data_IF_206061852994
#
_entry.id   IF_206061852994
#
_cell.length_a   1.000
_cell.length_b   1.000
_cell.length_c   1.000
_cell.angle_alpha   90.00
_cell.angle_beta   90.00
_cell.angle_gamma   90.00
#
_symmetry.space_group_name_H-M   'P 1'
#
loop_
_entity.id
_entity.type
_entity.pdbx_description
1 polymer ?
#
# COMPACT_ATOMS: atom_id res chain seq x y z
N UNK A 1 -0.65 -126.75 73.62
CA UNK A 1 -1.33 -125.37 72.96
C UNK A 1 -1.50 -124.17 73.83
N UNK A 2 -1.99 -124.43 75.21
CA UNK A 2 -1.56 -123.15 76.37
C UNK A 2 -0.47 -121.89 75.95
N UNK A 3 0.73 -122.20 75.51
CA UNK A 3 1.74 -121.44 75.69
C UNK A 3 1.49 -120.31 74.32
N UNK A 4 1.10 -121.21 72.92
CA UNK A 4 0.84 -120.78 71.44
C UNK A 4 -0.34 -119.81 71.31
N UNK A 5 -1.43 -119.82 72.81
CA UNK A 5 -2.18 -119.02 72.88
C UNK A 5 -2.01 -117.85 73.63
N UNK A 6 -0.97 -117.62 74.35
CA UNK A 6 -0.31 -116.83 75.46
C UNK A 6 0.34 -115.60 74.79
N UNK A 7 0.89 -116.40 74.13
CA UNK A 7 2.20 -115.62 72.54
C UNK A 7 1.11 -114.81 71.57
N UNK A 8 0.00 -115.53 71.48
CA UNK A 8 -1.17 -114.93 70.48
C UNK A 8 -1.74 -113.71 70.86
N UNK A 9 -2.04 -114.17 72.18
CA UNK A 9 -2.56 -112.37 73.13
C UNK A 9 -1.73 -111.65 72.94
N UNK A 10 -0.43 -111.90 73.69
CA UNK A 10 0.52 -110.68 73.77
C UNK A 10 0.68 -110.28 72.71
N UNK A 11 1.20 -110.83 71.53
CA UNK A 11 1.44 -110.60 70.13
C UNK A 11 0.23 -109.24 69.40
N UNK A 12 -1.25 -109.84 70.33
CA UNK A 12 -1.90 -108.82 69.56
C UNK A 12 -2.51 -107.57 70.13
N UNK A 13 -2.23 -107.55 71.87
CA UNK A 13 -2.33 -106.79 72.69
C UNK A 13 -0.78 -105.52 72.26
N UNK A 14 0.44 -106.08 71.63
CA UNK A 14 1.04 -105.57 71.71
C UNK A 14 1.14 -104.56 70.22
N UNK A 15 0.23 -105.20 69.64
CA UNK A 15 -0.02 -104.51 67.79
C UNK A 15 -1.11 -103.23 68.52
N UNK A 16 -2.04 -103.97 69.40
CA UNK A 16 -3.18 -102.60 69.29
C UNK A 16 -2.33 -101.29 70.48
N UNK A 17 -1.54 -101.74 71.31
CA UNK A 17 -0.57 -100.73 72.23
C UNK A 17 0.26 -99.77 70.85
N UNK A 18 0.84 -100.40 69.87
CA UNK A 18 1.79 -99.61 68.81
C UNK A 18 0.71 -98.65 68.30
N UNK A 19 -0.60 -99.55 67.77
CA UNK A 19 -1.74 -98.98 66.90
C UNK A 19 -1.80 -97.01 68.14
N UNK A 20 -1.90 -98.38 69.28
CA UNK A 20 -2.41 -96.37 69.85
C UNK A 20 -1.42 -95.32 69.89
N UNK A 21 -0.25 -95.95 70.00
CA UNK A 21 0.82 -94.81 70.21
C UNK A 21 0.74 -94.17 68.45
N UNK A 22 0.97 -95.22 67.57
CA UNK A 22 1.10 -94.73 66.67
C UNK A 22 -0.18 -93.59 65.78
N UNK A 23 -1.26 -93.75 66.08
CA UNK A 23 -2.51 -92.97 66.19
C UNK A 23 -2.15 -91.26 67.18
N UNK A 24 -2.06 -91.50 68.27
CA UNK A 24 -1.30 -90.71 69.03
C UNK A 24 -0.63 -89.88 68.72
N UNK A 25 0.42 -90.50 68.57
CA UNK A 25 1.91 -89.54 67.85
C UNK A 25 1.28 -88.71 66.56
N UNK A 26 0.85 -89.65 65.95
CA UNK A 26 0.24 -89.31 64.18
C UNK A 26 -1.00 -87.67 63.98
N UNK A 27 -1.84 -88.29 65.49
CA UNK A 27 -2.88 -86.95 65.57
C UNK A 27 -2.21 -86.08 66.34
N UNK A 28 -0.86 -85.65 67.08
CA UNK A 28 -0.03 -84.79 68.11
C UNK A 28 0.76 -84.01 66.74
N UNK A 29 1.38 -85.22 65.99
CA UNK A 29 1.66 -84.64 64.49
C UNK A 29 1.27 -83.32 63.74
N UNK A 30 0.30 -83.94 63.43
CA UNK A 30 -0.83 -82.94 62.86
C UNK A 30 -1.60 -81.87 63.40
N UNK A 31 -1.74 -81.99 64.73
CA UNK A 31 -2.30 -80.93 65.41
C UNK A 31 -0.80 -79.88 65.70
N UNK A 32 0.15 -79.93 65.81
CA UNK A 32 1.38 -79.30 66.06
C UNK A 32 2.08 -78.68 64.38
N UNK A 33 1.68 -79.48 63.30
CA UNK A 33 1.24 -78.76 61.97
C UNK A 33 0.72 -78.19 61.94
N UNK A 34 -0.77 -78.38 62.05
CA UNK A 34 -1.92 -77.16 62.04
C UNK A 34 -1.66 -75.99 62.83
N UNK A 35 -1.33 -76.16 63.41
CA UNK A 35 -0.87 -75.10 64.72
C UNK A 35 0.22 -73.93 64.53
N UNK A 36 1.44 -74.70 63.57
CA UNK A 36 2.21 -73.78 62.72
C UNK A 36 1.34 -73.52 61.39
N UNK A 37 0.69 -74.23 60.92
CA UNK A 37 0.28 -73.49 59.97
C UNK A 37 -0.42 -72.23 59.64
N UNK A 38 -1.01 -72.51 60.72
CA UNK A 38 -2.38 -71.39 61.19
C UNK A 38 -1.83 -69.88 62.33
N UNK A 39 -0.32 -70.66 62.87
CA UNK A 39 -0.20 -69.30 63.37
C UNK A 39 1.27 -68.73 61.93
N UNK A 40 1.46 -69.23 61.47
CA UNK A 40 2.43 -68.91 60.41
C UNK A 40 1.33 -68.08 58.99
N UNK A 41 0.23 -68.57 59.02
CA UNK A 41 -1.08 -67.75 58.09
C UNK A 41 -1.13 -66.59 58.59
N UNK A 42 -1.27 -66.26 60.38
CA UNK A 42 -1.91 -65.27 60.51
C UNK A 42 -0.77 -63.98 60.42
N UNK A 43 0.79 -64.72 60.63
CA UNK A 43 1.80 -64.29 60.97
C UNK A 43 1.88 -63.22 58.96
N UNK A 44 1.98 -64.01 58.04
CA UNK A 44 1.71 -63.32 57.12
C UNK A 44 0.99 -62.66 57.04
N UNK A 45 -0.74 -62.42 57.32
CA UNK A 45 -1.30 -61.88 57.24
C UNK A 45 -1.74 -59.98 57.60
N UNK A 46 -1.06 -60.50 58.80
CA UNK A 46 -0.27 -59.25 59.53
C UNK A 46 0.56 -58.55 58.58
N UNK A 47 1.57 -59.31 58.27
CA UNK A 47 2.83 -58.86 57.37
C UNK A 47 2.46 -57.82 55.86
N UNK A 48 1.11 -58.56 55.40
CA UNK A 48 0.47 -58.47 54.30
C UNK A 48 0.02 -57.08 54.37
N UNK A 49 -0.82 -56.95 55.70
CA UNK A 49 -1.62 -56.19 55.97
C UNK A 49 -0.80 -54.47 56.38
N UNK A 50 0.70 -54.81 57.17
CA UNK A 50 1.33 -54.07 57.43
C UNK A 50 1.85 -53.07 56.13
N UNK A 51 2.84 -54.37 55.27
CA UNK A 51 3.26 -53.85 54.14
C UNK A 51 2.28 -52.63 53.54
N UNK A 52 0.64 -53.30 53.40
CA UNK A 52 -0.21 -52.75 52.33
C UNK A 52 -0.21 -51.33 52.81
N UNK A 53 -0.49 -50.77 54.24
CA UNK A 53 -0.54 -49.70 55.04
C UNK A 53 0.92 -48.74 54.90
N UNK A 54 1.69 -49.36 55.27
CA UNK A 54 3.06 -48.65 54.63
C UNK A 54 2.98 -47.97 53.51
N UNK A 55 2.59 -49.00 52.64
CA UNK A 55 2.55 -48.58 50.95
C UNK A 55 1.80 -47.66 50.59
N UNK A 56 0.82 -47.71 51.64
CA UNK A 56 -0.88 -46.27 51.16
C UNK A 56 0.02 -44.93 51.82
N UNK A 57 0.42 -45.35 53.02
CA UNK A 57 0.52 -44.02 53.81
C UNK A 57 1.79 -43.37 52.62
N UNK A 58 3.30 -44.35 52.54
CA UNK A 58 4.08 -43.96 51.32
C UNK A 58 3.32 -43.05 50.37
N UNK A 59 2.61 -43.37 49.40
CA UNK A 59 1.79 -43.22 48.48
C UNK A 59 1.16 -41.89 48.87
N UNK A 60 0.26 -41.51 50.02
CA UNK A 60 -0.18 -40.71 50.28
C UNK A 60 0.59 -39.76 50.61
N UNK A 61 1.75 -39.34 51.07
CA UNK A 61 2.92 -38.96 51.48
C UNK A 61 3.45 -38.08 50.51
N UNK A 62 3.69 -38.95 49.22
CA UNK A 62 4.46 -38.32 48.16
C UNK A 62 3.08 -37.48 47.92
N UNK A 63 2.01 -37.96 47.14
CA UNK A 63 1.52 -37.60 46.28
C UNK A 63 1.05 -36.02 47.24
N UNK A 64 0.75 -35.95 48.67
CA UNK A 64 0.81 -34.83 48.94
C UNK A 64 2.03 -33.75 48.94
N UNK A 65 3.03 -34.47 49.20
CA UNK A 65 4.41 -33.80 48.83
C UNK A 65 4.76 -33.09 47.57
N UNK A 66 3.84 -33.72 46.43
CA UNK A 66 3.92 -33.08 44.97
C UNK A 66 2.78 -32.21 44.78
N UNK A 67 1.47 -32.29 45.33
CA UNK A 67 0.49 -31.49 45.28
C UNK A 67 1.06 -30.14 46.18
N UNK A 68 1.92 -30.20 47.20
CA UNK A 68 2.04 -28.78 47.72
C UNK A 68 3.51 -28.23 47.31
N UNK A 69 4.50 -28.93 46.49
CA UNK A 69 5.67 -28.38 45.53
C UNK A 69 5.10 -27.93 44.50
N UNK A 70 3.46 -28.31 43.87
CA UNK A 70 3.42 -27.24 42.78
C UNK A 70 2.34 -26.34 43.33
N UNK A 71 1.61 -25.96 44.88
CA UNK A 71 0.98 -25.24 44.82
C UNK A 71 2.07 -23.86 45.81
N UNK A 72 3.24 -24.29 45.73
CA UNK A 72 4.31 -23.07 46.15
C UNK A 72 4.87 -22.24 45.07
N UNK A 73 4.95 -20.79 45.28
CA UNK A 73 4.52 -19.89 44.77
C UNK A 73 5.54 -20.06 43.31
N UNK A 74 6.76 -20.74 43.73
CA UNK A 74 8.22 -20.98 43.33
C UNK A 74 7.94 -21.32 42.00
N UNK A 75 7.27 -22.80 41.62
CA UNK A 75 6.63 -23.75 41.01
C UNK A 75 6.25 -22.64 39.93
N UNK A 76 5.16 -22.47 40.31
CA UNK A 76 4.32 -21.23 39.30
C UNK A 76 5.09 -19.85 38.72
N UNK A 77 6.03 -19.32 39.33
CA UNK A 77 6.62 -18.41 39.26
C UNK A 77 7.64 -18.69 37.89
N UNK A 78 8.20 -19.75 37.95
CA UNK A 78 8.98 -20.28 37.10
C UNK A 78 8.09 -20.84 35.71
N UNK A 79 6.94 -21.32 36.05
CA UNK A 79 6.39 -21.61 34.85
C UNK A 79 5.89 -20.56 33.97
N UNK A 80 5.56 -19.10 34.96
CA UNK A 80 5.25 -17.92 34.29
C UNK A 80 6.15 -17.26 33.75
N UNK A 81 7.22 -16.92 34.20
CA UNK A 81 8.72 -16.97 33.91
C UNK A 81 9.62 -17.53 32.47
N UNK A 82 9.01 -18.95 32.43
CA UNK A 82 9.80 -19.45 31.18
C UNK A 82 8.09 -19.26 29.74
N UNK A 83 7.05 -18.84 30.41
CA UNK A 83 6.38 -18.71 29.59
C UNK A 83 6.35 -17.22 28.73
N UNK A 84 6.86 -16.32 29.89
CA UNK A 84 6.90 -15.13 29.73
C UNK A 84 8.64 -14.78 28.67
N UNK A 85 8.76 -15.44 28.81
CA UNK A 85 10.33 -15.62 28.29
C UNK A 85 10.34 -16.19 26.91
N UNK A 86 9.80 -17.31 26.40
CA UNK A 86 9.23 -17.80 25.42
C UNK A 86 8.65 -16.81 24.72
N UNK A 87 6.99 -15.96 25.53
CA UNK A 87 6.16 -15.89 24.62
C UNK A 87 7.19 -14.13 24.15
N UNK A 88 7.56 -13.61 24.65
CA UNK A 88 8.73 -12.50 24.26
C UNK A 88 9.63 -12.92 23.31
N UNK A 89 10.31 -14.38 22.83
CA UNK A 89 10.83 -14.52 22.15
C UNK A 89 10.18 -15.14 20.76
N UNK A 90 9.14 -15.52 21.30
CA UNK A 90 8.34 -15.58 20.04
C UNK A 90 7.68 -14.32 19.03
N UNK A 91 7.49 -13.04 20.17
CA UNK A 91 7.03 -11.56 19.79
C UNK A 91 8.07 -11.34 19.20
N UNK A 92 9.43 -11.43 19.40
CA UNK A 92 10.60 -10.63 18.86
C UNK A 92 11.10 -11.02 17.75
N UNK A 93 11.51 -12.25 17.62
CA UNK A 93 12.15 -13.44 16.61
C UNK A 93 11.28 -13.56 15.58
N UNK A 94 10.22 -13.66 16.05
CA UNK A 94 9.06 -14.29 15.09
C UNK A 94 8.33 -13.42 14.63
N UNK A 95 6.98 -12.98 15.26
CA UNK A 95 6.13 -12.12 15.10
C UNK A 95 6.47 -10.28 14.65
N UNK A 96 7.02 -9.65 15.75
CA UNK A 96 7.76 -8.78 15.47
C UNK A 96 8.26 -8.51 13.75
N UNK A 97 9.79 -9.43 13.04
CA UNK A 97 10.13 -9.34 11.69
C UNK A 97 8.93 -9.43 11.07
N UNK A 98 8.12 -10.44 10.87
CA UNK A 98 6.86 -10.16 9.96
C UNK A 98 5.81 -9.16 10.10
N UNK A 99 5.49 -8.52 10.95
CA UNK A 99 4.61 -7.35 11.24
C UNK A 99 5.71 -5.89 10.88
N UNK A 100 7.03 -5.95 10.48
CA UNK A 100 7.62 -4.98 10.53
C UNK A 100 7.59 -5.35 8.27
N UNK A 101 7.81 -6.71 8.28
CA UNK A 101 8.13 -6.32 6.83
C UNK A 101 6.67 -6.65 5.81
N UNK A 102 5.43 -7.14 6.55
CA UNK A 102 4.21 -6.67 5.94
C UNK A 102 4.08 -5.31 5.74
N UNK A 103 4.10 -4.29 6.89
CA UNK A 103 4.17 -2.80 6.94
C UNK A 103 4.90 -2.13 6.17
N UNK A 104 6.36 -2.57 5.62
CA UNK A 104 6.87 -2.17 4.57
C UNK A 104 6.51 -2.26 3.51
N UNK A 105 6.12 -3.58 2.75
CA UNK A 105 5.84 -3.98 1.87
C UNK A 105 3.90 -3.30 1.22
N UNK A 106 3.23 -3.31 2.20
CA UNK A 106 2.24 -2.38 2.12
C UNK A 106 2.00 -0.65 2.08
N UNK A 107 3.31 -0.13 2.73
CA UNK A 107 3.76 1.13 2.72
C UNK A 107 4.28 1.21 1.08
N UNK A 108 5.06 0.37 0.21
CA UNK A 108 5.60 0.26 -0.92
C UNK A 108 4.61 0.14 -1.53
N UNK A 109 3.31 -0.61 -1.83
CA UNK A 109 2.19 -0.23 -2.61
C UNK A 109 1.69 0.42 -2.64
N UNK A 110 1.26 1.14 -1.17
CA UNK A 110 0.57 2.43 -1.39
C UNK A 110 1.50 3.22 -1.93
N UNK A 111 2.67 3.75 -1.67
CA UNK A 111 3.12 4.73 -2.46
C UNK A 111 3.40 4.79 -3.98
N UNK A 112 3.51 3.44 -4.79
CA UNK A 112 3.04 2.88 -5.76
C UNK A 112 1.88 3.77 -6.10
N UNK A 113 0.79 2.83 -5.83
CA UNK A 113 -0.95 3.34 -5.92
C UNK A 113 -0.58 4.69 -6.36
N UNK A 114 -0.63 5.38 -5.11
CA UNK A 114 -0.65 6.84 -5.67
C UNK A 114 -0.26 7.93 -6.49
N UNK A 115 1.33 7.30 -6.89
CA UNK A 115 2.15 7.74 -7.45
C UNK A 115 1.85 7.57 -9.05
N UNK A 116 1.19 6.30 -9.55
CA UNK A 116 0.40 5.78 -10.08
C UNK A 116 -0.94 6.45 -10.72
N UNK A 117 -1.81 6.78 -9.83
CA UNK A 117 -3.06 7.47 -9.63
C UNK A 117 -2.81 9.39 -10.17
N UNK A 118 -1.25 9.89 -9.57
CA UNK A 118 -0.90 11.08 -9.76
C UNK A 118 -0.70 11.38 -11.44
N UNK A 119 0.05 10.14 -11.88
CA UNK A 119 0.22 9.71 -12.94
C UNK A 119 -1.18 10.26 -13.91
N UNK A 120 -1.83 9.37 -13.84
CA UNK A 120 -2.92 8.91 -14.38
C UNK A 120 -4.00 10.30 -14.65
N UNK A 121 -3.86 11.06 -13.56
CA UNK A 121 -4.44 12.54 -13.55
C UNK A 121 -3.96 13.22 -13.80
N UNK A 122 -2.85 13.62 -14.43
CA UNK A 122 -1.69 14.28 -15.20
C UNK A 122 -2.19 14.11 -16.75
N UNK A 123 -1.82 12.83 -16.88
CA UNK A 123 -1.75 12.18 -18.43
C UNK A 123 -3.53 12.26 -18.74
N UNK A 124 -4.56 12.35 -18.21
CA UNK A 124 -5.67 11.99 -18.38
C UNK A 124 -6.12 14.15 -18.69
N UNK A 125 -5.80 15.08 -17.78
CA UNK A 125 -5.49 15.99 -17.77
C UNK A 125 -4.99 16.62 -19.38
N UNK A 126 -3.61 16.19 -19.32
CA UNK A 126 -3.16 16.61 -20.49
C UNK A 126 -3.44 16.07 -21.73
N UNK A 127 -4.18 15.27 -22.08
CA UNK A 127 -5.16 14.66 -23.06
C UNK A 127 -6.05 15.25 -23.53
N UNK A 128 -6.28 16.34 -22.43
CA UNK A 128 -7.99 17.11 -22.42
C UNK A 128 -7.24 18.25 -22.57
N UNK A 129 -6.14 18.84 -23.46
CA UNK A 129 -5.90 19.84 -23.27
C UNK A 129 -5.23 20.97 -22.08
N UNK A 130 -5.43 20.17 -21.11
CA UNK A 130 -4.53 21.03 -20.21
C UNK A 130 -3.48 21.32 -20.14
N UNK A 131 -2.41 22.77 -20.82
CA UNK A 131 -1.59 22.97 -21.01
C UNK A 131 0.03 22.96 -19.81
N UNK A 132 -1.14 23.03 -18.33
CA UNK A 132 -0.07 22.85 -17.37
C UNK A 132 0.33 21.41 -17.25
N UNK A 133 -0.80 20.84 -17.04
CA UNK A 133 -0.64 19.14 -17.52
C UNK A 133 0.29 18.57 -17.67
N UNK A 134 0.50 19.17 -19.33
CA UNK A 134 1.17 18.74 -20.23
C UNK A 134 2.77 19.01 -19.94
N UNK A 135 2.77 20.03 -19.38
CA UNK A 135 4.38 20.74 -18.99
C UNK A 135 4.68 19.75 -17.42
N UNK A 136 4.01 19.03 -17.00
CA UNK A 136 4.39 18.57 -16.05
C UNK A 136 4.54 17.01 -16.50
N UNK A 137 3.88 16.29 -17.51
CA UNK A 137 4.06 15.33 -17.95
C UNK A 137 4.77 15.07 -18.92
N UNK A 138 5.85 16.46 -19.87
CA UNK A 138 7.00 16.67 -19.96
C UNK A 138 7.93 16.34 -18.90
N UNK A 139 7.91 16.91 -18.06
CA UNK A 139 8.93 16.81 -16.76
C UNK A 139 8.81 15.49 -16.30
N UNK A 140 7.78 14.73 -16.46
CA UNK A 140 7.67 13.50 -15.61
C UNK A 140 8.38 12.19 -17.26
N UNK A 141 8.19 12.92 -18.16
CA UNK A 141 9.13 12.75 -19.44
C UNK A 141 10.51 12.28 -19.23
N UNK A 142 11.15 13.31 -18.99
CA UNK A 142 12.20 13.07 -18.75
C UNK A 142 13.43 12.92 -17.85
N UNK A 143 12.60 11.70 -16.92
CA UNK A 143 12.99 10.74 -15.56
C UNK A 143 13.13 9.46 -15.86
N UNK A 144 14.32 8.68 -16.15
CA UNK A 144 14.83 7.33 -16.19
C UNK A 144 13.62 6.32 -15.76
N UNK A 145 12.77 6.63 -15.04
CA UNK A 145 12.26 5.68 -14.47
C UNK A 145 11.28 5.07 -15.38
N UNK A 146 10.59 3.90 -14.71
CA UNK A 146 9.12 3.14 -15.15
C UNK A 146 8.30 4.37 -15.58
N UNK A 147 7.74 5.35 -14.79
CA UNK A 147 6.81 6.40 -15.25
C UNK A 147 7.42 7.26 -16.45
N UNK A 148 8.56 8.02 -16.05
CA UNK A 148 9.21 8.75 -16.99
C UNK A 148 9.14 7.83 -18.31
N UNK A 149 9.31 6.76 -18.80
CA UNK A 149 9.03 5.75 -19.85
C UNK A 149 7.30 6.17 -20.61
N UNK A 150 6.60 5.54 -19.68
CA UNK A 150 4.91 5.76 -20.09
C UNK A 150 4.51 7.37 -20.59
N UNK A 151 5.33 8.52 -19.51
CA UNK A 151 5.40 9.59 -19.90
C UNK A 151 5.63 9.54 -21.16
N UNK A 152 6.56 9.69 -22.06
CA UNK A 152 7.07 10.29 -22.84
C UNK A 152 6.28 8.99 -24.19
N UNK A 153 5.80 8.00 -23.65
CA UNK A 153 4.66 7.35 -24.46
C UNK A 153 3.42 8.51 -24.78
N UNK A 154 2.84 8.70 -23.92
CA UNK A 154 1.61 9.24 -23.80
C UNK A 154 2.05 11.14 -24.16
N UNK A 155 3.02 11.85 -24.14
CA UNK A 155 3.67 12.76 -24.69
C UNK A 155 3.96 12.74 -26.23
N UNK A 156 4.45 11.41 -26.68
CA UNK A 156 3.90 11.76 -28.08
C UNK A 156 3.11 11.11 -28.50
N UNK A 157 1.69 10.58 -27.80
CA UNK A 157 0.31 10.31 -28.36
C UNK A 157 -0.18 11.87 -28.46
N UNK A 158 0.07 12.63 -27.64
CA UNK A 158 -0.29 14.33 -27.47
C UNK A 158 -0.21 14.43 -28.81
N UNK A 159 1.13 14.40 -29.16
CA UNK A 159 1.95 15.58 -30.14
C UNK A 159 1.52 15.44 -31.10
N UNK A 160 1.25 14.00 -31.34
CA UNK A 160 0.99 13.56 -32.87
C UNK A 160 -0.23 13.45 -32.77
N UNK A 161 -0.99 13.30 -32.15
CA UNK A 161 -2.75 14.21 -32.27
C UNK A 161 -2.81 16.15 -32.42
N UNK A 162 -1.96 16.53 -31.79
CA UNK A 162 -1.97 18.05 -31.99
C UNK A 162 -1.42 18.30 -33.58
N UNK A 163 -0.45 17.58 -33.85
CA UNK A 163 0.15 17.51 -35.45
C UNK A 163 -1.07 17.05 -36.25
N UNK A 164 -1.87 16.58 -36.40
CA UNK A 164 -3.04 16.19 -36.84
C UNK A 164 -4.29 17.04 -36.97
N UNK A 165 -4.48 17.95 -35.75
CA UNK A 165 -5.24 19.14 -35.61
C UNK A 165 -4.83 20.17 -36.27
N UNK A 166 -3.38 20.63 -36.12
CA UNK A 166 -3.01 21.27 -37.37
C UNK A 166 -3.33 21.21 -38.65
N UNK A 167 -2.95 20.06 -39.35
CA UNK A 167 -3.23 19.74 -40.54
C UNK A 167 -4.84 20.04 -41.05
N UNK A 168 -5.92 19.93 -39.75
CA UNK A 168 -7.28 19.82 -40.46
C UNK A 168 -7.50 21.69 -40.01
N UNK A 169 -6.94 22.19 -41.12
CA UNK A 169 -7.53 23.48 -41.20
C UNK A 169 -8.82 24.17 -41.30
N UNK A 170 -9.76 23.86 -40.52
CA UNK A 170 -11.20 24.46 -40.71
C UNK A 170 -11.75 25.12 -39.89
N UNK A 171 -11.80 25.65 -38.33
CA UNK A 171 -12.39 26.33 -37.86
C UNK A 171 -13.29 27.25 -37.70
N UNK A 172 -13.73 27.78 -38.81
CA UNK A 172 -14.80 28.95 -39.22
C UNK A 172 -14.75 30.22 -37.98
N UNK A 173 -13.96 30.97 -37.99
CA UNK A 173 -14.64 32.10 -37.11
C UNK A 173 -15.88 32.69 -37.83
N UNK A 174 -16.60 32.77 -37.14
CA UNK A 174 -18.53 33.46 -37.05
C UNK A 174 -18.52 34.62 -36.20
N UNK A 175 -18.53 35.75 -36.34
CA UNK A 175 -19.04 37.07 -35.39
C UNK A 175 -20.76 37.09 -35.18
N UNK A 176 -20.98 37.16 -34.41
CA UNK A 176 -22.24 37.02 -33.18
C UNK A 176 -22.13 38.70 -33.40
N UNK A 177 -23.39 39.17 -33.65
CA UNK A 177 -24.31 39.90 -34.29
C UNK A 177 -25.53 40.46 -33.79
N UNK A 178 -26.04 40.19 -32.62
CA UNK A 178 -27.39 39.98 -31.79
C UNK A 178 -27.94 38.40 -32.11
N UNK A 179 -28.61 38.26 -32.49
CA UNK A 179 -28.87 36.48 -32.86
C UNK A 179 -28.15 36.14 -33.90
N UNK A 180 -27.48 37.13 -34.99
CA UNK A 180 -27.08 36.13 -36.16
C UNK A 180 -25.68 36.16 -36.34
N UNK A 181 -24.85 35.46 -36.67
CA UNK A 181 -23.67 34.44 -37.11
C UNK A 181 -23.25 34.73 -37.90
N UNK A 182 -22.55 35.68 -38.40
CA UNK A 182 -21.85 35.96 -39.78
C UNK A 182 -20.44 34.96 -39.68
N UNK A 183 -20.52 34.44 -40.98
CA UNK A 183 -19.04 33.63 -41.46
C UNK A 183 -18.41 34.72 -42.93
N UNK A 184 -17.27 34.76 -42.24
CA UNK A 184 -16.26 35.86 -43.15
C UNK A 184 -16.09 36.06 -44.59
N UNK A 185 -15.33 36.68 -45.31
CA UNK A 185 -14.09 37.16 -44.28
C UNK A 185 -14.46 38.59 -43.87
N UNK A 186 -13.25 38.34 -42.88
CA UNK A 186 -13.23 39.55 -41.92
C UNK A 186 -12.22 40.69 -41.86
N UNK A 187 -12.21 41.63 -41.82
CA UNK A 187 -11.05 42.34 -41.86
C UNK A 187 -10.28 42.53 -40.67
N UNK A 188 -8.78 42.98 -40.52
CA UNK A 188 -7.75 42.78 -39.49
C UNK A 188 -8.05 43.39 -38.12
N UNK A 189 -9.28 45.09 -38.17
CA UNK A 189 -9.80 44.96 -37.05
C UNK A 189 -11.14 44.27 -36.55
N UNK A 190 -11.37 44.07 -37.00
CA UNK A 190 -12.58 42.93 -36.45
C UNK A 190 -11.84 41.87 -36.35
N UNK A 191 -10.86 41.42 -36.28
CA UNK A 191 -10.23 40.26 -36.19
C UNK A 191 -9.44 40.75 -34.71
N UNK A 192 -9.12 41.67 -34.93
CA UNK A 192 -8.38 42.30 -33.51
C UNK A 192 -9.39 42.78 -32.16
N UNK A 193 -10.80 42.91 -33.04
CA UNK A 193 -11.72 43.13 -31.59
C UNK A 193 -12.32 41.97 -31.18
N UNK A 194 -12.62 41.15 -31.99
CA UNK A 194 -12.32 39.43 -31.71
C UNK A 194 -11.44 38.85 -30.85
N UNK A 195 -9.85 38.62 -31.13
CA UNK A 195 -9.25 38.67 -30.42
C UNK A 195 -9.26 39.36 -29.25
N UNK A 196 -8.94 40.38 -28.88
CA UNK A 196 -9.41 41.37 -27.54
C UNK A 196 -10.64 40.94 -26.88
N UNK A 197 -11.75 40.21 -27.16
CA UNK A 197 -13.08 40.15 -26.65
C UNK A 197 -12.98 38.94 -26.19
N UNK A 198 -12.79 37.91 -27.07
CA UNK A 198 -12.68 36.51 -26.94
C UNK A 198 -11.54 35.67 -26.72
N UNK A 199 -10.51 36.49 -26.12
CA UNK A 199 -9.50 36.14 -24.76
C UNK A 199 -9.65 34.86 -23.96
N UNK A 200 -10.57 34.24 -23.39
CA UNK A 200 -11.22 33.35 -22.83
C UNK A 200 -12.41 32.63 -23.23
N UNK A 201 -12.96 32.81 -24.74
CA UNK A 201 -13.89 32.05 -25.44
C UNK A 201 -13.36 30.75 -25.83
N UNK A 202 -14.76 29.94 -26.23
CA UNK A 202 -14.26 28.50 -26.66
C UNK A 202 -13.44 28.43 -28.49
N UNK A 203 -13.99 29.63 -28.74
CA UNK A 203 -13.33 29.85 -30.52
C UNK A 203 -12.52 30.37 -30.40
N UNK A 204 -11.38 30.77 -29.49
CA UNK A 204 -9.72 31.41 -29.11
C UNK A 204 -8.97 30.93 -30.82
N UNK A 205 -9.10 29.48 -31.04
CA UNK A 205 -8.37 28.34 -31.81
C UNK A 205 -8.42 29.14 -33.14
N UNK A 206 -9.35 29.43 -33.74
CA UNK A 206 -10.12 30.22 -35.06
C UNK A 206 -9.77 31.45 -34.71
N UNK A 207 -10.29 32.22 -33.84
CA UNK A 207 -9.55 33.58 -33.80
C UNK A 207 -8.12 33.80 -34.57
N UNK A 208 -7.61 32.78 -33.81
CA UNK A 208 -5.98 32.59 -33.75
C UNK A 208 -5.74 32.44 -35.15
N UNK A 209 -6.27 31.24 -35.54
CA UNK A 209 -5.58 31.10 -37.00
C UNK A 209 -6.27 32.31 -38.26
N UNK A 210 -7.75 32.48 -38.20
CA UNK A 210 -7.81 33.55 -38.89
C UNK A 210 -6.67 34.49 -38.70
N UNK A 211 -6.30 35.41 -37.70
CA UNK A 211 -5.30 36.15 -37.46
C UNK A 211 -3.98 35.97 -37.94
N UNK A 212 -3.78 34.90 -37.75
CA UNK A 212 -2.69 34.09 -38.42
C UNK A 212 -2.36 33.92 -40.25
N UNK A 213 -3.84 33.96 -40.63
CA UNK A 213 -4.02 33.96 -41.73
C UNK A 213 -3.22 35.56 -42.95
N UNK A 214 -3.53 36.51 -41.68
CA UNK A 214 -3.88 37.81 -42.43
C UNK A 214 -2.35 38.41 -42.33
N UNK A 215 -1.40 37.51 -42.00
CA UNK A 215 0.16 37.76 -41.66
C UNK A 215 0.17 39.09 -41.21
N UNK A 216 -0.79 39.79 -40.62
CA UNK A 216 0.14 41.34 -39.81
C UNK A 216 0.78 41.19 -38.58
N UNK A 217 2.65 41.94 -38.49
CA UNK A 217 3.09 41.66 -37.70
C UNK A 217 2.05 42.47 -36.02
N UNK A 218 1.10 43.49 -36.55
CA UNK A 218 0.16 44.19 -35.90
C UNK A 218 -0.28 42.68 -34.47
N UNK A 219 -0.26 41.89 -34.67
CA UNK A 219 -1.22 40.80 -33.91
C UNK A 219 -0.22 40.21 -32.91
N UNK A 220 1.10 40.44 -32.93
CA UNK A 220 2.04 40.10 -32.32
C UNK A 220 2.27 40.21 -30.87
N UNK A 221 2.43 41.03 -30.11
CA UNK A 221 2.05 41.45 -29.21
C UNK A 221 0.83 40.67 -28.44
N UNK A 222 -0.36 40.71 -29.27
CA UNK A 222 -1.52 40.58 -28.51
C UNK A 222 -1.51 38.57 -28.42
N UNK A 223 -0.55 38.36 -29.77
CA UNK A 223 0.29 36.65 -29.69
C UNK A 223 0.18 36.45 -28.07
N UNK A 224 1.82 37.28 -28.25
CA UNK A 224 2.66 36.37 -26.73
C UNK A 224 1.69 36.90 -25.68
N UNK A 225 0.45 38.05 -25.69
CA UNK A 225 0.52 37.87 -24.35
C UNK A 225 -0.41 36.66 -23.94
N UNK A 226 -1.36 36.12 -24.62
CA UNK A 226 -2.08 35.23 -24.91
C UNK A 226 -1.58 33.87 -24.57
N UNK A 227 -0.40 33.18 -25.47
CA UNK A 227 0.30 32.52 -25.22
C UNK A 227 0.77 32.18 -23.54
N UNK A 228 1.30 33.42 -22.60
CA UNK A 228 1.88 33.76 -21.92
C UNK A 228 0.60 33.04 -20.71
N UNK A 229 -0.56 33.75 -21.25
CA UNK A 229 -1.56 33.51 -20.46
C UNK A 229 -3.02 32.26 -20.87
N UNK A 230 -2.01 31.04 -21.52
CA UNK A 230 -2.53 30.33 -22.45
C UNK A 230 -3.07 28.55 -21.30
N UNK A 231 -3.75 28.25 -20.96
CA UNK A 231 -4.92 27.32 -20.44
C UNK A 231 -4.66 26.23 -21.58
N UNK A 232 -4.98 26.24 -22.48
CA UNK A 232 -5.26 25.50 -23.56
C UNK A 232 -4.10 25.34 -24.07
N UNK A 233 -4.00 23.65 -24.25
CA UNK A 233 -3.25 23.29 -24.84
C UNK A 233 -2.87 23.56 -26.61
N UNK A 234 -4.03 23.04 -27.22
CA UNK A 234 -4.32 23.36 -28.41
C UNK A 234 -4.27 24.96 -29.07
N UNK A 235 -4.55 25.86 -28.39
CA UNK A 235 -4.58 27.20 -28.30
C UNK A 235 -2.81 27.52 -27.84
N UNK A 236 -2.06 27.56 -27.00
CA UNK A 236 -0.39 27.60 -26.99
C UNK A 236 -0.06 27.15 -28.19
N UNK A 237 -0.47 25.86 -28.64
CA UNK A 237 0.25 25.21 -30.21
C UNK A 237 0.52 26.07 -30.91
N UNK A 238 -1.10 26.75 -31.22
CA UNK A 238 -1.53 27.91 -32.74
C UNK A 238 -0.67 28.91 -32.43
N UNK A 239 -0.76 29.08 -31.37
CA UNK A 239 0.02 30.67 -30.66
C UNK A 239 1.13 30.64 -30.85
N UNK A 240 2.51 29.41 -30.58
CA UNK A 240 3.65 29.40 -30.83
C UNK A 240 3.73 29.08 -32.66
N UNK A 241 3.09 28.44 -33.42
CA UNK A 241 3.40 28.61 -34.64
C UNK A 241 2.84 29.87 -35.41
N UNK A 242 1.55 30.43 -34.76
CA UNK A 242 1.50 32.10 -35.32
C UNK A 242 3.17 33.02 -35.42
N UNK A 243 3.04 33.19 -33.94
CA UNK A 243 4.30 33.71 -33.66
C UNK A 243 5.79 33.32 -34.38
N UNK A 244 6.07 32.12 -34.02
CA UNK A 244 7.13 31.46 -35.78
C UNK A 244 7.11 32.04 -36.81
N UNK A 245 5.84 32.05 -37.45
CA UNK A 245 5.43 32.25 -38.77
C UNK A 245 5.88 34.19 -38.69
N UNK A 246 5.59 34.61 -38.32
CA UNK A 246 5.41 36.13 -38.24
C UNK A 246 6.82 36.38 -37.73
N UNK A 247 7.82 36.07 -37.08
CA UNK A 247 8.40 36.43 -36.55
C UNK A 247 9.95 35.73 -37.21
N UNK A 248 9.56 34.57 -38.15
CA UNK A 248 10.16 33.95 -39.10
C UNK A 248 11.39 33.56 -37.95
N UNK A 249 11.24 33.03 -36.92
CA UNK A 249 11.78 32.81 -36.21
C UNK A 249 11.54 31.01 -35.59
N UNK A 250 12.53 29.82 -35.59
CA UNK A 250 11.53 28.57 -35.28
C UNK A 250 11.54 28.42 -33.99
N UNK A 251 11.10 29.24 -33.17
CA UNK A 251 10.33 28.49 -31.79
C UNK A 251 9.71 26.96 -32.01
N UNK A 252 10.17 26.17 -30.55
CA UNK A 252 9.89 24.96 -30.72
C UNK A 252 8.20 24.91 -29.99
N UNK A 253 7.47 23.58 -30.47
CA UNK A 253 6.24 24.17 -30.20
C UNK A 253 5.87 24.05 -28.62
N UNK A 254 5.00 25.25 -27.88
CA UNK A 254 4.88 25.63 -27.21
C UNK A 254 5.88 26.35 -25.99
N UNK A 255 7.21 26.74 -26.02
CA UNK A 255 8.35 27.16 -26.08
C UNK A 255 7.87 28.34 -25.27
N UNK A 256 6.61 28.25 -24.49
CA UNK A 256 6.74 29.91 -23.64
C UNK A 256 8.08 31.01 -23.24
N UNK A 257 9.09 30.19 -22.70
CA UNK A 257 10.13 31.13 -21.90
C UNK A 257 10.71 31.56 -22.91
N UNK A 258 11.32 30.50 -23.79
CA UNK A 258 11.95 31.26 -25.11
C UNK A 258 11.33 32.34 -25.55
N UNK A 259 10.02 32.27 -25.85
CA UNK A 259 9.21 33.60 -26.96
C UNK A 259 9.12 34.44 -26.08
N UNK A 260 8.93 34.73 -24.59
CA UNK A 260 9.00 35.56 -23.71
C UNK A 260 10.34 36.03 -23.67
N UNK A 261 11.02 35.89 -23.70
CA UNK A 261 12.58 36.32 -23.49
C UNK A 261 12.80 36.81 -24.61
N UNK A 262 12.49 36.15 -25.99
CA UNK A 262 12.43 37.10 -27.29
C UNK A 262 12.12 38.27 -27.78
N UNK A 263 10.64 37.91 -27.26
CA UNK A 263 9.83 39.12 -27.03
C UNK A 263 10.43 40.44 -26.43
N UNK A 264 10.87 40.20 -25.21
CA UNK A 264 11.32 41.12 -24.29
C UNK A 264 12.58 42.52 -25.30
N UNK A 265 13.30 41.59 -25.89
CA UNK A 265 14.02 41.75 -26.49
C UNK A 265 14.35 42.35 -27.54
N UNK A 266 12.92 42.31 -28.51
CA UNK A 266 12.24 42.40 -30.10
C UNK A 266 11.14 43.10 -30.17
N UNK A 267 10.21 43.12 -28.85
CA UNK A 267 9.07 43.63 -29.27
C UNK A 267 9.16 45.66 -29.85
N UNK A 268 10.49 46.16 -29.52
CA UNK A 268 10.46 47.64 -29.98
C UNK A 268 10.71 47.71 -31.28
N UNK A 269 11.27 46.61 -32.55
CA UNK A 269 11.22 45.89 -33.33
C UNK A 269 9.97 45.91 -34.26
N UNK A 270 8.59 45.82 -34.07
CA UNK A 270 7.67 45.41 -34.28
C UNK A 270 6.43 46.89 -34.16
N UNK A 271 6.91 47.89 -33.84
CA UNK A 271 6.49 49.21 -33.68
C UNK A 271 7.21 50.38 -34.12
N UNK A 272 6.78 51.55 -34.51
CA UNK A 272 7.51 52.58 -34.71
C UNK A 272 7.60 53.59 -33.31
N UNK A 273 7.10 53.36 -32.33
CA UNK A 273 7.09 53.52 -30.78
C UNK A 273 7.55 52.87 -29.57
N UNK A 274 8.23 53.92 -28.73
CA UNK A 274 8.39 52.28 -27.43
C UNK A 274 7.73 51.92 -27.12
N UNK A 275 7.62 50.45 -27.12
CA UNK A 275 6.48 49.31 -26.96
C UNK A 275 6.13 49.57 -25.74
N UNK A 276 6.59 49.99 -24.16
CA UNK A 276 5.94 50.25 -23.07
C UNK A 276 5.08 51.40 -23.58
N UNK A 277 5.51 52.76 -24.14
CA UNK A 277 4.39 53.93 -24.43
C UNK A 277 3.06 53.39 -24.92
N UNK A 278 3.19 52.67 -26.21
CA UNK A 278 2.57 52.22 -27.19
C UNK A 278 1.39 51.36 -26.45
N UNK A 279 1.75 50.52 -25.64
CA UNK A 279 0.65 49.26 -24.41
C UNK A 279 0.74 49.80 -23.73
N UNK A 280 0.65 51.31 -23.01
CA UNK A 280 0.39 52.10 -21.84
C UNK A 280 -0.91 52.92 -23.12
N UNK A 281 -0.46 53.55 -24.05
CA UNK A 281 -1.40 54.40 -24.70
C UNK A 281 -2.95 53.46 -25.19
N UNK A 282 -2.86 52.43 -25.24
CA UNK A 282 -4.05 50.77 -26.02
C UNK A 282 -4.60 50.56 -24.86
N UNK A 283 -3.83 50.51 -23.59
CA UNK A 283 -4.58 50.71 -22.59
C UNK A 283 -5.42 51.59 -21.75
N UNK A 284 -5.06 52.56 -21.79
CA UNK A 284 -5.77 53.96 -21.04
C UNK A 284 -6.93 53.89 -22.57
N UNK A 285 -6.28 53.83 -23.43
CA UNK A 285 -7.53 54.32 -24.73
C UNK A 285 -9.14 53.09 -24.87
N UNK A 286 -8.15 51.75 -24.02
CA UNK A 286 -9.35 50.77 -23.97
C UNK A 286 -10.20 50.46 -22.63
N UNK A 287 -9.26 51.88 -21.75
CA UNK A 287 -10.18 51.95 -20.22
C UNK A 287 -10.74 53.47 -20.50
N UNK A 288 -11.24 54.03 -21.23
CA UNK A 288 -11.86 54.84 -22.05
C UNK A 288 -11.11 56.27 -21.32
N UNK A 289 -9.90 56.13 -20.95
CA UNK A 289 -9.07 57.46 -20.21
C UNK A 289 -8.56 58.01 -21.43
N UNK A 290 -9.18 58.52 -22.46
CA UNK A 290 -9.00 59.41 -23.74
C UNK A 290 -7.63 60.38 -23.22
N UNK A 291 -7.57 60.95 -22.79
CA UNK A 291 -6.91 62.10 -21.95
C UNK A 291 -5.40 62.24 -21.87
N UNK A 292 -5.18 60.50 -20.99
CA UNK A 292 -4.29 59.71 -20.90
C UNK A 292 -3.98 59.27 -22.68
N UNK A 293 -4.53 59.01 -22.95
CA UNK A 293 -4.44 57.55 -24.42
C UNK A 293 -3.69 58.83 -25.32
N UNK A 294 -4.20 60.06 -25.60
CA UNK A 294 -4.18 61.28 -26.31
C UNK A 294 -2.46 61.65 -26.24
N UNK A 295 -1.69 61.51 -25.45
CA UNK A 295 -0.72 62.12 -24.92
C UNK A 295 0.22 61.31 -25.20
N UNK A 296 0.32 59.76 -25.95
CA UNK A 296 0.94 58.40 -25.85
C UNK A 296 0.64 57.97 -27.40
N UNK A 297 -0.36 57.89 -27.84
CA UNK A 297 -0.89 58.00 -29.65
C UNK A 297 -1.11 59.56 -30.09
#
# INVERSE_FOLDING_TARGET
MAALFLNWQAGKRLRAATEVIEQTASNEVKRAYSTATNQLARQFQIFAQDASNQLAEAYSSVTNQITEEFQTPRIKQTVEAVAKGEAKFILESEVQPVVTNFTAEVAKTLNALTSEQDFLAIATRARAHDYRAYLELRELASQTNPIGRTAEQVVSEIERALDVERSTLGKMVFFEGGTKQYGGPFTSDEIALKLKNEAKAKSLEGVVNAARDLNQPLFLAQFVKLLTDATDLMVADRLTLSISELTKEDFRPRDIEQIKSWWNTHKNSYTNWPYEELDQGLRDFGSANYSAASKII
#
